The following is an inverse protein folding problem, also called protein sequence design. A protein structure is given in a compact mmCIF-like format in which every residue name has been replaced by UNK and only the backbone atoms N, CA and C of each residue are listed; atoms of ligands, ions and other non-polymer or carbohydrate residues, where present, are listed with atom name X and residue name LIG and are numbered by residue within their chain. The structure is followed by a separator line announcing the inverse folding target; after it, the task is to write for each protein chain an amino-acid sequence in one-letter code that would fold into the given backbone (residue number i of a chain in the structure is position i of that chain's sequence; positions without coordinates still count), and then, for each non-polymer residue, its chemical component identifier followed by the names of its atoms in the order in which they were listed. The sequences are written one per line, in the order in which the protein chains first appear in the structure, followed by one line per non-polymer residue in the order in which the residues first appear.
data_IF_801328170440
#
_entry.id   IF_801328170440
#
_cell.length_a   1.000
_cell.length_b   1.000
_cell.length_c   1.000
_cell.angle_alpha   90.00
_cell.angle_beta   90.00
_cell.angle_gamma   90.00
#
_symmetry.space_group_name_H-M   'P 1'
#
loop_
_entity.id
_entity.type
_entity.pdbx_description
1 polymer ?
#
# COMPACT_ATOMS: atom_id res chain seq x y z
N UNK A 1 48.62 -43.01 7.30
CA UNK A 1 47.59 -42.26 5.75
C UNK A 1 46.40 -42.48 6.22
N UNK A 2 45.93 -41.43 7.16
CA UNK A 2 44.00 -41.42 7.32
C UNK A 2 43.39 -41.73 6.76
N UNK A 3 42.17 -42.60 6.34
CA UNK A 3 42.03 -43.00 5.14
C UNK A 3 39.98 -41.89 5.14
N UNK A 4 40.28 -40.95 4.43
CA UNK A 4 38.74 -40.16 4.11
C UNK A 4 38.00 -41.17 4.19
N UNK A 5 36.96 -41.32 4.90
CA UNK A 5 35.45 -42.17 4.73
C UNK A 5 34.41 -40.82 3.75
N UNK A 6 33.79 -41.39 2.90
CA UNK A 6 32.84 -40.30 2.23
C UNK A 6 31.46 -40.51 2.80
N UNK A 7 31.10 -39.04 3.81
CA UNK A 7 30.08 -38.63 4.64
C UNK A 7 29.09 -38.41 3.44
N UNK A 8 27.67 -39.75 3.46
CA UNK A 8 26.82 -39.32 2.60
C UNK A 8 25.64 -38.72 3.37
N UNK A 9 25.71 -37.46 3.18
CA UNK A 9 24.73 -36.65 3.67
C UNK A 9 23.19 -36.86 2.39
N UNK A 10 22.36 -37.05 3.13
CA UNK A 10 21.11 -37.05 2.75
C UNK A 10 21.23 -35.39 2.37
N UNK A 11 20.34 -36.06 0.23
CA UNK A 11 19.41 -35.15 -0.58
C UNK A 11 18.49 -33.99 -0.27
N UNK A 12 19.20 -32.95 -0.33
CA UNK A 12 17.66 -32.07 0.18
C UNK A 12 16.42 -32.20 -0.58
N UNK A 13 15.59 -32.52 -0.15
CA UNK A 13 14.03 -32.80 -0.95
C UNK A 13 13.69 -31.43 -0.79
N UNK A 14 13.47 -31.21 -2.12
CA UNK A 14 12.78 -29.84 -2.59
C UNK A 14 11.06 -30.22 -2.17
N UNK A 15 11.15 -28.57 -0.89
CA UNK A 15 9.70 -29.24 -0.73
C UNK A 15 8.95 -27.77 -1.38
N UNK A 16 8.21 -27.99 -2.34
CA UNK A 16 7.81 -27.07 -3.27
C UNK A 16 6.44 -26.22 -2.24
N UNK A 17 6.54 -25.23 -2.24
CA UNK A 17 5.60 -24.32 -1.75
C UNK A 17 4.20 -24.32 -2.24
N UNK A 18 2.81 -24.75 -1.93
CA UNK A 18 1.57 -24.40 -2.40
C UNK A 18 1.48 -22.80 -3.19
N UNK A 19 1.12 -22.76 -4.13
CA UNK A 19 1.03 -21.82 -4.35
C UNK A 19 -0.22 -21.05 -4.07
N UNK A 20 -0.46 -19.72 -4.20
CA UNK A 20 -1.46 -18.77 -3.25
C UNK A 20 -2.89 -18.96 -3.83
N UNK A 21 -2.34 -19.56 -4.76
CA UNK A 21 -4.04 -20.22 -5.23
C UNK A 21 -4.41 -21.09 -4.70
N UNK A 22 -3.49 -22.45 -4.33
CA UNK A 22 -4.07 -23.57 -3.71
C UNK A 22 -4.17 -23.79 -2.24
N UNK A 23 -3.45 -22.55 -1.44
CA UNK A 23 -3.67 -22.28 -0.24
C UNK A 23 -5.65 -21.50 0.00
N UNK A 24 -5.64 -20.55 -1.07
CA UNK A 24 -7.06 -19.81 -1.50
C UNK A 24 -8.42 -21.41 -1.39
N UNK A 25 -7.47 -22.10 -2.20
CA UNK A 25 -8.74 -23.11 -2.47
C UNK A 25 -8.93 -24.69 -1.29
N UNK A 26 -7.67 -24.36 -0.15
CA UNK A 26 -7.51 -25.30 0.92
C UNK A 26 -8.45 -25.06 1.87
N UNK A 27 -8.81 -23.81 1.70
CA UNK A 27 -9.91 -23.91 3.17
C UNK A 27 -11.45 -23.63 2.74
N UNK A 28 -12.00 -23.84 4.22
CA UNK A 28 -13.27 -23.93 4.35
C UNK A 28 -14.15 -23.24 3.58
N UNK A 29 -15.33 -22.73 3.30
CA UNK A 29 -16.39 -21.80 2.48
C UNK A 29 -17.10 -21.19 3.78
N UNK A 30 -15.70 -20.65 3.95
CA UNK A 30 -16.77 -19.74 5.30
C UNK A 30 -17.57 -18.49 4.94
N UNK A 31 -18.86 -18.18 5.15
CA UNK A 31 -19.96 -17.13 4.81
C UNK A 31 -19.27 -16.04 5.48
N UNK A 32 -18.66 -15.45 4.44
CA UNK A 32 -17.95 -13.93 4.76
C UNK A 32 -18.61 -12.83 4.12
N UNK A 33 -18.30 -11.69 4.04
CA UNK A 33 -18.84 -10.86 3.32
C UNK A 33 -17.63 -10.17 1.98
N UNK A 34 -18.37 -9.58 1.17
CA UNK A 34 -17.43 -9.56 -0.11
C UNK A 34 -15.78 -9.29 0.75
N UNK A 35 -15.89 -7.97 1.75
CA UNK A 35 -14.87 -7.04 1.48
C UNK A 35 -14.46 -8.20 2.44
N UNK A 36 -14.73 -8.62 3.58
CA UNK A 36 -13.69 -9.73 4.02
C UNK A 36 -13.14 -10.88 3.16
N UNK A 37 -13.77 -10.82 2.23
CA UNK A 37 -13.19 -12.34 1.25
C UNK A 37 -12.15 -11.57 0.53
N UNK A 38 -12.07 -10.40 0.07
CA UNK A 38 -11.12 -9.43 -0.23
C UNK A 38 -10.03 -8.49 0.62
N UNK A 39 -10.05 -8.70 1.79
CA UNK A 39 -8.92 -8.74 2.90
C UNK A 39 -8.54 -9.84 3.00
N UNK A 40 -9.10 -11.14 3.06
CA UNK A 40 -8.63 -12.25 3.35
C UNK A 40 -7.42 -12.69 1.94
N UNK A 41 -8.23 -12.44 0.60
CA UNK A 41 -7.48 -12.77 -0.42
C UNK A 41 -6.40 -11.67 -0.35
N UNK A 42 -6.18 -10.57 0.04
CA UNK A 42 -4.86 -9.58 -0.26
C UNK A 42 -3.82 -10.29 0.57
N UNK A 43 -4.36 -10.32 2.41
CA UNK A 43 -3.76 -10.54 3.06
C UNK A 43 -2.95 -12.04 2.58
N UNK A 44 -3.01 -12.84 2.14
CA UNK A 44 -2.87 -14.10 1.82
C UNK A 44 -1.83 -13.78 0.46
N UNK A 45 -2.34 -13.13 -0.67
CA UNK A 45 -0.99 -12.82 -1.41
C UNK A 45 0.06 -12.14 -0.77
N UNK A 46 -0.33 -11.51 -0.25
CA UNK A 46 1.25 -10.60 0.54
C UNK A 46 1.91 -11.47 1.48
N UNK A 47 1.38 -12.72 2.39
CA UNK A 47 2.03 -13.57 2.87
C UNK A 47 2.73 -14.67 2.33
N UNK A 48 2.53 -14.82 1.00
CA UNK A 48 2.97 -15.63 -0.19
C UNK A 48 4.02 -15.29 -1.03
N UNK A 49 4.06 -14.05 -1.03
CA UNK A 49 5.12 -13.39 -1.75
C UNK A 49 5.88 -12.95 -0.34
N UNK A 50 6.19 -12.90 0.65
CA UNK A 50 6.88 -12.97 2.24
C UNK A 50 7.61 -13.84 2.02
N UNK A 51 6.89 -15.04 1.66
CA UNK A 51 7.40 -16.51 2.17
C UNK A 51 8.53 -16.75 0.77
N UNK A 52 8.15 -16.37 -0.67
CA UNK A 52 8.56 -16.61 -1.76
C UNK A 52 9.96 -15.51 -1.41
N UNK A 53 10.16 -14.39 -1.01
CA UNK A 53 10.87 -13.68 -1.16
C UNK A 53 12.11 -14.38 0.08
N UNK A 54 11.43 -15.00 1.32
CA UNK A 54 12.64 -15.77 2.61
C UNK A 54 12.97 -16.55 2.12
N UNK A 55 12.28 -17.37 1.04
CA UNK A 55 12.41 -18.76 0.55
C UNK A 55 14.22 -17.93 -0.38
N UNK A 56 13.81 -17.31 -1.49
CA UNK A 56 15.01 -16.70 -2.27
C UNK A 56 16.15 -15.85 -1.09
N UNK A 57 15.98 -15.76 -0.15
CA UNK A 57 17.21 -15.41 1.05
C UNK A 57 17.64 -16.50 1.22
N UNK A 58 16.81 -17.14 1.87
CA UNK A 58 17.41 -18.69 2.52
C UNK A 58 18.75 -19.04 1.42
N UNK A 59 18.10 -19.56 0.36
CA UNK A 59 18.80 -20.27 -1.04
C UNK A 59 20.27 -18.81 -1.31
N UNK A 60 20.44 -17.84 -1.24
CA UNK A 60 21.05 -16.66 -1.14
C UNK A 60 22.35 -16.86 -0.30
N UNK A 61 21.99 -16.81 1.07
CA UNK A 61 22.58 -17.60 2.68
C UNK A 61 23.14 -18.75 2.40
N UNK A 62 22.85 -19.94 2.12
CA UNK A 62 23.31 -21.43 1.50
C UNK A 62 24.61 -20.98 0.42
N UNK A 63 24.18 -20.28 -0.52
CA UNK A 63 25.07 -19.93 -1.65
C UNK A 63 26.31 -18.92 -1.65
N UNK A 64 25.80 -18.49 -0.38
CA UNK A 64 27.03 -17.40 0.37
C UNK A 64 27.40 -16.16 -0.30
N UNK A 65 25.92 -15.85 -1.40
CA UNK A 65 25.97 -14.76 -2.13
C UNK A 65 24.96 -13.54 -1.09
N UNK A 66 24.27 -13.85 0.48
CA UNK A 66 24.01 -12.82 1.68
C UNK A 66 24.41 -13.43 2.52
N UNK A 67 24.87 -12.56 3.59
CA UNK A 67 25.24 -13.10 4.95
C UNK A 67 24.10 -12.93 5.47
N UNK A 68 23.81 -13.84 6.82
CA UNK A 68 23.19 -13.61 7.40
C UNK A 68 23.41 -12.32 8.68
N UNK A 69 22.01 -11.93 8.55
CA UNK A 69 22.27 -10.60 9.86
C UNK A 69 21.51 -11.47 10.54
N UNK A 70 21.86 -11.96 12.14
CA UNK A 70 21.06 -11.64 13.21
C UNK A 70 19.98 -10.97 13.28
N UNK A 71 18.78 -11.10 13.65
CA UNK A 71 17.94 -9.93 13.92
C UNK A 71 18.01 -9.83 15.76
N UNK A 72 18.60 -8.80 15.65
CA UNK A 72 18.84 -8.48 17.21
C UNK A 72 17.52 -7.90 17.88
N UNK A 73 16.61 -8.56 18.18
CA UNK A 73 15.74 -8.51 19.06
C UNK A 73 15.71 -7.05 19.68
N UNK A 74 15.29 -5.84 19.85
CA UNK A 74 15.80 -4.74 20.89
C UNK A 74 15.87 -5.01 22.05
N UNK A 75 16.47 -4.79 22.73
CA UNK A 75 16.30 -4.93 24.14
C UNK A 75 15.23 -4.09 24.90
N UNK A 76 14.34 -4.68 25.82
CA UNK A 76 13.06 -4.29 26.34
C UNK A 76 13.10 -2.68 26.81
N UNK A 77 14.07 -1.87 26.85
CA UNK A 77 14.08 -0.67 27.37
C UNK A 77 13.82 0.07 25.90
N UNK A 78 14.32 -0.24 24.62
CA UNK A 78 14.58 0.34 23.86
C UNK A 78 13.11 -0.61 23.11
N UNK A 79 12.73 -1.12 23.61
CA UNK A 79 11.08 -1.83 22.85
C UNK A 79 10.12 -0.47 23.78
N UNK A 80 10.22 -0.28 25.07
CA UNK A 80 9.47 0.85 25.28
C UNK A 80 9.97 2.12 25.03
N UNK A 81 10.99 2.24 24.59
CA UNK A 81 11.04 3.97 24.30
C UNK A 81 10.33 3.82 22.86
N UNK A 82 10.47 2.89 22.19
CA UNK A 82 9.92 3.29 20.79
C UNK A 82 8.52 3.08 20.91
N UNK A 83 7.71 2.40 21.86
CA UNK A 83 6.28 2.46 22.12
C UNK A 83 5.73 3.87 22.18
N UNK A 84 6.38 3.95 23.32
CA UNK A 84 6.20 5.59 24.10
C UNK A 84 6.07 6.98 22.75
N UNK A 85 7.23 6.58 21.84
CA UNK A 85 7.35 7.66 20.70
C UNK A 85 5.96 6.96 19.84
N UNK A 86 5.69 6.01 19.84
CA UNK A 86 4.73 5.78 18.50
C UNK A 86 3.69 6.36 19.28
N UNK A 87 3.41 5.81 20.78
CA UNK A 87 1.98 7.02 21.30
C UNK A 87 1.95 7.72 21.00
N UNK A 88 2.62 8.60 21.34
CA UNK A 88 3.32 10.47 20.85
C UNK A 88 3.06 10.42 20.00
N UNK A 89 3.32 10.31 18.52
CA UNK A 89 3.22 10.17 17.31
C UNK A 89 1.95 10.10 16.92
N UNK A 90 1.14 9.59 17.56
CA UNK A 90 -0.20 8.82 17.51
C UNK A 90 -1.08 9.79 17.73
N UNK A 91 -0.87 10.31 18.99
CA UNK A 91 -1.78 11.66 19.38
C UNK A 91 -0.82 12.74 18.94
N UNK A 92 0.14 13.08 18.12
CA UNK A 92 0.10 14.33 17.36
C UNK A 92 -0.49 14.55 16.17
N UNK A 93 -0.65 12.94 15.19
CA UNK A 93 -1.52 12.73 14.19
C UNK A 93 -3.09 13.15 14.17
N UNK A 94 -3.50 12.73 15.74
CA UNK A 94 -5.01 12.94 15.79
C UNK A 94 -5.24 14.51 16.44
N UNK A 95 -3.87 15.09 17.00
CA UNK A 95 -3.82 16.45 17.11
C UNK A 95 -4.21 17.68 15.67
N UNK A 96 -3.52 16.84 14.70
CA UNK A 96 -3.20 17.31 13.34
C UNK A 96 -4.28 17.31 12.34
N UNK A 97 -5.30 15.93 12.90
CA UNK A 97 -6.94 15.45 12.19
C UNK A 97 -7.25 16.65 12.60
N UNK A 98 -7.53 16.86 13.63
CA UNK A 98 -8.33 18.05 14.01
C UNK A 98 -8.48 19.33 13.82
N UNK A 99 -7.01 19.25 13.91
CA UNK A 99 -6.52 20.80 13.23
C UNK A 99 -6.80 21.22 12.31
N UNK A 100 -6.31 20.11 11.04
CA UNK A 100 -6.91 19.99 9.79
C UNK A 100 -8.82 20.10 9.16
N UNK A 101 -9.04 18.92 10.03
CA UNK A 101 -11.00 19.09 10.08
C UNK A 101 -11.16 20.86 10.46
N UNK A 102 -11.08 21.43 11.29
CA UNK A 102 -10.83 22.60 12.02
C UNK A 102 -10.97 23.77 10.42
N UNK A 103 -9.86 23.58 9.97
CA UNK A 103 -9.40 24.38 9.02
C UNK A 103 -10.29 23.86 7.71
N UNK A 104 -9.97 22.79 7.49
CA UNK A 104 -11.74 22.67 6.32
C UNK A 104 -12.93 22.66 6.62
N UNK A 105 -13.55 22.95 7.92
CA UNK A 105 -14.75 23.37 7.84
C UNK A 105 -14.64 25.14 7.46
N UNK A 106 -13.44 25.92 8.53
CA UNK A 106 -13.09 27.03 7.97
C UNK A 106 -13.36 27.75 6.78
N UNK A 107 -12.80 27.25 5.58
CA UNK A 107 -12.51 27.56 4.75
C UNK A 107 -13.79 26.47 3.68
N UNK A 108 -14.71 25.40 4.19
CA UNK A 108 -15.86 24.97 3.07
C UNK A 108 -16.85 26.17 3.41
N UNK A 109 -17.19 27.02 3.99
CA UNK A 109 -18.29 28.42 3.38
C UNK A 109 -17.76 29.16 2.58
N UNK A 110 -16.28 29.37 1.87
CA UNK A 110 -15.81 30.61 1.12
C UNK A 110 -15.74 30.01 -0.12
N UNK A 111 -16.05 28.57 -0.32
CA UNK A 111 -16.20 27.85 -1.63
C UNK A 111 -16.89 28.50 -2.45
N UNK A 112 -18.52 28.90 -2.05
CA UNK A 112 -19.25 28.97 -2.96
C UNK A 112 -19.57 30.14 -2.99
N UNK A 113 -19.16 31.57 -2.67
CA UNK A 113 -18.95 33.21 -2.74
C UNK A 113 -17.78 32.97 -3.94
N UNK A 114 -16.74 32.16 -3.85
CA UNK A 114 -15.19 32.65 -4.75
C UNK A 114 -16.01 31.92 -6.41
N UNK A 115 -16.36 30.81 -5.89
CA UNK A 115 -17.29 30.35 -7.70
C UNK A 115 -18.11 31.20 -8.57
N UNK A 116 -18.68 31.61 -7.52
CA UNK A 116 -19.78 32.59 -8.22
C UNK A 116 -18.95 34.16 -8.17
N UNK A 117 -17.77 34.44 -7.92
CA UNK A 117 -17.39 35.83 -8.27
C UNK A 117 -16.88 35.27 -10.10
N UNK A 118 -15.96 34.38 -9.50
CA UNK A 118 -15.23 33.63 -10.93
C UNK A 118 -15.95 33.74 -12.27
N UNK A 119 -17.44 32.63 -11.83
CA UNK A 119 -18.22 32.78 -12.98
C UNK A 119 -19.14 34.35 -13.53
N UNK A 120 -19.07 34.96 -12.68
CA UNK A 120 -19.52 36.34 -13.33
C UNK A 120 -18.83 37.04 -13.82
N UNK A 121 -17.30 37.04 -13.36
CA UNK A 121 -16.10 37.74 -14.58
C UNK A 121 -16.04 37.19 -15.73
N UNK A 122 -16.42 35.73 -16.04
CA UNK A 122 -16.31 34.98 -16.96
C UNK A 122 -17.02 35.16 -18.17
N UNK A 123 -18.71 35.42 -17.35
CA UNK A 123 -19.79 36.07 -18.31
C UNK A 123 -19.59 37.88 -18.60
N UNK A 124 -18.77 38.41 -18.29
CA UNK A 124 -18.12 39.93 -18.55
C UNK A 124 -17.41 39.76 -19.43
N UNK A 125 -16.70 38.67 -19.57
CA UNK A 125 -15.99 38.79 -21.06
C UNK A 125 -15.96 37.91 -22.17
N UNK A 126 -17.35 37.66 -22.15
CA UNK A 126 -17.09 37.11 -23.56
C UNK A 126 -18.03 38.18 -24.67
N UNK A 127 -17.38 38.07 -26.18
CA UNK A 127 -17.93 38.69 -26.69
C UNK A 127 -19.16 38.66 -27.48
N UNK A 128 -19.86 39.74 -27.95
CA UNK A 128 -21.32 39.16 -28.36
C UNK A 128 -21.73 38.40 -29.21
N UNK A 129 -22.03 37.48 -29.83
CA UNK A 129 -22.26 36.41 -30.82
C UNK A 129 -22.72 37.12 -32.21
N UNK A 130 -21.49 37.28 -32.76
CA UNK A 130 -21.25 37.98 -34.13
C UNK A 130 -22.52 37.43 -34.88
N UNK A 131 -23.79 37.74 -35.42
CA UNK A 131 -23.83 37.51 -36.42
C UNK A 131 -24.28 37.76 -38.01
N UNK A 132 -23.73 36.26 -37.86
CA UNK A 132 -23.78 35.47 -39.22
C UNK A 132 -24.32 36.31 -40.78
N UNK A 133 -23.92 37.55 -41.05
CA UNK A 133 -24.58 38.07 -42.39
C UNK A 133 -24.76 36.58 -43.79
N UNK A 134 -25.90 35.94 -43.62
CA UNK A 134 -26.43 35.57 -44.64
C UNK A 134 -26.35 36.49 -46.20
N UNK A 135 -25.14 36.09 -46.59
CA UNK A 135 -25.24 36.90 -48.08
C UNK A 135 -25.82 36.05 -49.10
N UNK A 136 -27.41 36.37 -49.36
CA UNK A 136 -27.75 35.76 -50.40
C UNK A 136 -26.97 35.92 -51.59
N UNK A 137 -26.74 35.15 -52.93
CA UNK A 137 -26.48 35.24 -53.77
C UNK A 137 -27.65 34.60 -54.74
N UNK A 138 -28.25 35.46 -55.15
CA UNK A 138 -28.95 35.07 -56.12
C UNK A 138 -28.79 35.35 -57.31
N UNK A 139 -29.12 34.19 -58.05
CA UNK A 139 -29.14 33.33 -60.07
C UNK A 139 -28.46 34.86 -60.74
#
# INVERSE_FOLDING_TARGET
MESLHPILMPRPTARCHPSAATLLASLPKLHMSSDEKDRLRSMRHQSFRRLQVNHIRCAQILHGTMQWRAVEFMNVGEETECLERQEHLRQEIKALEIINAKLAAAHSPNLPAASDRSLKRLRDSQPPPTKRIKTLTSL
#
